data_IF_057951231067
#
_entry.id   IF_057951231067
#
_cell.length_a   1.000
_cell.length_b   1.000
_cell.length_c   1.000
_cell.angle_alpha   90.00
_cell.angle_beta   90.00
_cell.angle_gamma   90.00
#
_symmetry.space_group_name_H-M   'P 1'
#
loop_
_entity.id
_entity.type
_entity.pdbx_description
1 polymer ?
#
# COMPACT_ATOMS: atom_id res chain seq x y z
N UNK A 1 -9.70 7.52 13.88
CA UNK A 1 -8.57 8.04 12.85
C UNK A 1 -7.95 6.49 12.15
N UNK A 2 -8.26 6.62 11.18
CA UNK A 2 -7.90 5.80 9.97
C UNK A 2 -6.59 5.77 9.35
N UNK A 3 -5.83 4.76 8.34
CA UNK A 3 -4.66 5.26 8.17
C UNK A 3 -4.45 4.34 6.67
N UNK A 4 -3.57 5.25 5.82
CA UNK A 4 -3.39 4.36 4.77
C UNK A 4 -1.99 4.84 3.93
N UNK A 5 -1.76 3.93 2.77
CA UNK A 5 -0.88 4.12 1.96
C UNK A 5 -1.14 4.73 1.01
N UNK A 6 -0.34 6.02 0.68
CA UNK A 6 -0.25 6.19 -0.89
C UNK A 6 1.42 6.27 -1.10
N UNK A 7 1.64 6.37 -2.61
CA UNK A 7 2.93 6.54 -3.07
C UNK A 7 2.66 7.52 -4.59
N UNK A 8 3.73 8.26 -5.00
CA UNK A 8 3.53 7.89 -6.71
C UNK A 8 4.04 7.02 -7.77
N UNK A 9 2.82 6.72 -8.57
CA UNK A 9 2.35 5.83 -9.13
C UNK A 9 3.89 6.13 -10.89
N UNK A 10 4.08 5.26 -11.27
CA UNK A 10 4.65 5.38 -12.47
C UNK A 10 4.59 6.13 -13.50
N UNK A 11 3.08 6.49 -13.94
CA UNK A 11 2.26 7.52 -14.18
C UNK A 11 2.45 8.94 -13.90
N UNK A 12 2.99 9.02 -13.00
CA UNK A 12 3.36 10.14 -11.90
C UNK A 12 1.89 10.78 -11.43
N UNK A 13 1.11 10.35 -11.22
CA UNK A 13 0.03 10.07 -10.40
C UNK A 13 0.07 9.67 -8.59
N UNK A 14 -0.62 10.13 -7.97
CA UNK A 14 -0.55 9.21 -6.93
C UNK A 14 -1.48 8.18 -6.57
N UNK A 15 -0.85 6.99 -6.39
CA UNK A 15 -1.73 5.51 -6.28
C UNK A 15 -2.17 5.67 -4.85
N UNK A 16 -2.67 5.19 -4.39
CA UNK A 16 -3.32 4.42 -2.84
C UNK A 16 -3.05 3.02 -2.92
N UNK A 17 -2.45 2.40 -1.68
CA UNK A 17 -2.31 0.72 -1.56
C UNK A 17 -3.98 0.22 -0.96
N UNK A 18 -4.02 -0.63 -2.55
CA UNK A 18 -5.69 -1.46 -1.75
C UNK A 18 -5.36 -2.74 -1.41
N UNK A 19 -4.48 -3.88 -1.69
CA UNK A 19 -4.09 -4.57 -0.58
C UNK A 19 -3.38 -5.53 -1.71
N UNK A 20 -2.98 -6.89 -1.04
CA UNK A 20 -2.35 -8.45 -1.69
C UNK A 20 -3.24 -9.10 -3.26
N UNK A 21 -3.04 -9.09 -3.94
CA UNK A 21 -3.65 -10.20 -5.02
C UNK A 21 -2.43 -11.58 -5.05
N UNK A 22 -3.56 -12.50 -4.61
CA UNK A 22 -2.28 -13.81 -4.55
C UNK A 22 -2.87 -14.78 -5.75
N UNK A 23 -3.85 -13.99 -6.49
CA UNK A 23 -4.50 -15.05 -7.48
C UNK A 23 -3.33 -15.45 -8.69
N UNK A 24 -2.15 -15.38 -8.61
CA UNK A 24 -0.92 -16.14 -9.79
C UNK A 24 -0.10 -17.02 -8.13
N UNK A 25 -0.74 -17.16 -7.35
CA UNK A 25 0.61 -17.99 -6.52
C UNK A 25 1.49 -17.09 -5.98
N UNK A 26 1.71 -16.05 -6.70
CA UNK A 26 2.47 -15.00 -6.23
C UNK A 26 2.23 -13.60 -5.65
N UNK A 27 2.49 -13.33 -4.46
CA UNK A 27 2.44 -12.55 -3.70
C UNK A 27 2.68 -10.84 -4.39
N UNK A 28 1.67 -9.98 -4.75
CA UNK A 28 2.17 -8.42 -5.55
C UNK A 28 0.97 -7.62 -4.55
N UNK A 29 1.69 -6.88 -4.26
CA UNK A 29 0.99 -5.10 -4.32
C UNK A 29 0.39 -4.48 -5.25
N UNK A 30 -1.20 -4.51 -4.63
CA UNK A 30 -1.84 -3.75 -5.46
C UNK A 30 -2.64 -2.13 -5.35
N UNK A 31 -2.15 -1.42 -6.00
CA UNK A 31 -2.89 0.12 -6.20
C UNK A 31 -3.35 0.64 -6.86
N UNK A 32 -4.23 1.30 -6.61
CA UNK A 32 -5.57 2.22 -7.38
C UNK A 32 -5.22 4.06 -7.28
N UNK A 33 -5.01 4.31 -8.68
CA UNK A 33 -5.28 5.88 -8.35
C UNK A 33 -6.64 6.17 -7.86
N UNK A 34 -7.44 5.68 -7.80
CA UNK A 34 -8.67 5.99 -7.08
C UNK A 34 -8.32 5.86 -5.34
N UNK A 35 -8.79 7.19 -5.14
CA UNK A 35 -9.03 7.11 -3.66
C UNK A 35 -9.66 6.65 -2.64
N UNK A 36 -11.30 6.35 -2.89
CA UNK A 36 -12.04 5.58 -2.39
C UNK A 36 -11.75 4.03 -2.11
N UNK A 37 -10.71 3.24 -2.91
CA UNK A 37 -10.33 2.16 -3.14
C UNK A 37 -9.47 1.97 -1.83
N UNK A 38 -8.92 2.95 -1.01
CA UNK A 38 -7.79 3.19 -0.37
C UNK A 38 -7.87 1.90 0.99
N UNK A 39 -7.01 1.21 1.01
CA UNK A 39 -7.21 0.08 2.24
C UNK A 39 -6.86 1.10 3.68
N UNK A 40 -8.07 1.25 4.37
CA UNK A 40 -7.83 1.79 5.73
C UNK A 40 -7.68 0.90 6.60
N UNK A 41 -6.43 1.15 7.58
CA UNK A 41 -6.17 0.15 8.82
C UNK A 41 -6.52 1.26 9.88
N UNK A 42 -6.79 0.68 11.05
CA UNK A 42 -7.10 1.05 12.57
C UNK A 42 -6.09 1.55 13.09
N UNK A 43 -4.70 0.89 12.92
CA UNK A 43 -3.32 1.23 13.43
C UNK A 43 -2.60 1.98 12.87
N UNK A 44 -1.68 2.71 12.73
CA UNK A 44 -0.34 3.10 11.89
C UNK A 44 1.17 1.32 12.19
N UNK A 45 0.52 1.25 13.59
CA UNK A 45 1.41 0.19 13.80
C UNK A 45 1.39 -0.74 12.83
N UNK A 46 -0.03 -1.18 12.61
CA UNK A 46 -0.04 -2.64 11.51
C UNK A 46 0.10 -2.40 9.97
N UNK A 47 0.20 -0.63 9.73
CA UNK A 47 0.50 -0.29 8.60
C UNK A 47 2.21 -0.19 7.94
N UNK A 48 3.07 -0.12 9.57
CA UNK A 48 4.20 -0.13 9.45
C UNK A 48 5.11 -1.80 9.70
N UNK A 49 4.17 -2.37 10.10
CA UNK A 49 4.46 -4.12 10.20
C UNK A 49 3.85 -4.74 8.78
N UNK A 50 3.50 -3.86 7.69
CA UNK A 50 2.85 -4.22 6.59
C UNK A 50 3.87 -4.00 5.41
N UNK A 51 4.49 -2.49 5.87
CA UNK A 51 5.65 -2.30 4.71
C UNK A 51 7.36 -3.04 5.35
N UNK A 52 7.06 -3.48 6.89
CA UNK A 52 8.47 -4.00 7.43
C UNK A 52 8.56 -5.41 7.24
N UNK A 53 7.23 -6.05 6.50
CA UNK A 53 6.88 -7.32 6.45
C UNK A 53 7.71 -7.53 4.69
N UNK A 54 8.99 -7.39 4.76
CA UNK A 54 10.39 -7.72 3.58
C UNK A 54 9.91 -9.29 3.30
N UNK A 55 8.55 -9.18 2.61
CA UNK A 55 9.23 -10.64 1.71
C UNK A 55 9.71 -10.71 0.47
N UNK A 56 10.80 -9.81 0.36
CA UNK A 56 12.40 -10.13 -0.41
C UNK A 56 11.64 -9.00 -1.82
N UNK A 57 10.56 -8.67 -2.06
CA UNK A 57 9.93 -8.13 -3.34
C UNK A 57 9.70 -5.71 -2.84
N UNK A 58 11.08 -6.05 -1.98
CA UNK A 58 10.65 -4.28 -1.14
C UNK A 58 10.57 -3.41 -2.63
N UNK A 59 10.27 -3.34 -3.69
CA UNK A 59 9.43 -3.02 -5.04
C UNK A 59 8.26 -2.19 -4.93
N UNK A 60 7.66 -3.43 -4.11
CA UNK A 60 6.19 -3.14 -3.98
C UNK A 60 5.80 -1.36 -2.89
N UNK A 61 6.25 -1.15 -2.00
CA UNK A 61 6.47 -0.20 -0.42
C UNK A 61 7.17 1.01 -0.98
N UNK A 62 8.05 0.86 -1.97
CA UNK A 62 9.03 1.35 -2.26
C UNK A 62 8.21 3.10 -2.77
N UNK A 63 8.92 3.98 -1.36
CA UNK A 63 8.38 5.60 -1.95
C UNK A 63 6.95 5.40 -0.98
N UNK A 64 6.55 4.35 -0.57
CA UNK A 64 4.98 4.81 0.25
C UNK A 64 5.74 5.66 1.39
N UNK A 65 3.94 6.55 1.20
CA UNK A 65 3.85 7.42 3.09
C UNK A 65 2.60 6.88 3.26
N UNK A 66 2.59 6.46 4.59
CA UNK A 66 1.89 6.36 5.78
C UNK A 66 1.20 8.05 5.97
N UNK A 67 -0.43 7.47 5.65
CA UNK A 67 -1.18 9.02 5.98
C UNK A 67 -2.48 8.60 6.63
N UNK A 68 -2.62 9.43 8.06
CA UNK A 68 -3.39 9.36 9.12
C UNK A 68 -4.88 10.09 8.40
N UNK A 69 -6.11 9.79 8.70
CA UNK A 69 -7.34 10.98 8.51
C UNK A 69 -7.54 10.46 9.69
#
# INVERSE_FOLDING_TARGET
MGYYLKKQGLSGRVVYWIGEDKSTGETRNIWSDVSSDKKIFSSEESIQALIKNEDGKNGGFSGAQIVSE
#
